data_IF_510074052549
#
_entry.id   IF_510074052549
#
_cell.length_a   1.000
_cell.length_b   1.000
_cell.length_c   1.000
_cell.angle_alpha   90.00
_cell.angle_beta   90.00
_cell.angle_gamma   90.00
#
_symmetry.space_group_name_H-M   'P 1'
#
loop_
_entity.id
_entity.type
_entity.pdbx_description
1 polymer ?
#
# COMPACT_ATOMS: atom_id res chain seq x y z
N UNK A 1 24.64 -7.71 25.77
CA UNK A 1 23.51 -8.93 26.20
C UNK A 1 22.64 -8.99 24.80
N UNK A 2 22.48 -10.03 24.58
CA UNK A 2 21.50 -10.49 23.07
C UNK A 2 20.07 -10.46 23.83
N UNK A 3 19.17 -9.53 23.18
CA UNK A 3 17.71 -9.20 23.09
C UNK A 3 17.38 -8.32 22.10
N UNK A 4 16.29 -8.73 21.01
CA UNK A 4 15.47 -9.12 21.16
C UNK A 4 14.83 -9.50 19.45
N UNK A 5 14.12 -10.71 19.10
CA UNK A 5 13.84 -10.85 17.82
C UNK A 5 12.17 -10.82 17.97
N UNK A 6 11.37 -10.10 17.57
CA UNK A 6 10.34 -9.61 17.55
C UNK A 6 9.69 -9.57 15.76
N UNK A 7 9.72 -11.27 15.03
CA UNK A 7 8.81 -11.35 13.98
C UNK A 7 7.49 -11.11 14.54
N UNK A 8 6.56 -10.43 13.76
CA UNK A 8 5.15 -10.26 14.11
C UNK A 8 4.49 -10.85 12.75
N UNK A 9 4.70 -12.48 12.48
CA UNK A 9 3.49 -12.98 11.44
C UNK A 9 2.04 -12.61 11.56
N UNK A 10 2.07 -11.50 11.30
CA UNK A 10 0.21 -11.80 11.58
C UNK A 10 0.14 -11.99 9.99
N UNK A 11 -0.59 -13.41 10.16
CA UNK A 11 -1.63 -14.38 9.29
C UNK A 11 -2.96 -14.25 9.19
N UNK A 12 -3.50 -13.27 8.25
CA UNK A 12 -4.54 -12.97 7.89
C UNK A 12 -5.36 -13.78 6.94
N UNK A 13 -5.95 -14.65 7.39
CA UNK A 13 -6.44 -15.79 6.58
C UNK A 13 -8.03 -14.53 5.64
N UNK A 14 -7.47 -14.50 4.04
CA UNK A 14 -8.77 -13.67 2.94
C UNK A 14 -9.78 -14.93 3.17
N UNK A 15 -10.78 -14.95 3.66
CA UNK A 15 -12.40 -15.21 3.08
C UNK A 15 -12.46 -14.71 1.53
N UNK A 16 -12.77 -15.49 0.43
CA UNK A 16 -13.32 -14.48 -0.16
C UNK A 16 -14.75 -14.80 -0.84
N UNK A 17 -15.75 -14.20 -0.41
CA UNK A 17 -17.11 -14.59 -1.39
C UNK A 17 -17.42 -13.26 -2.22
N UNK A 18 -17.42 -14.42 -3.38
CA UNK A 18 -17.94 -13.91 -4.67
C UNK A 18 -19.27 -13.67 -4.62
N UNK A 19 -19.66 -12.15 -5.39
CA UNK A 19 -20.58 -11.76 -5.81
C UNK A 19 -20.94 -11.17 -7.24
N UNK A 20 -21.56 -11.80 -7.70
CA UNK A 20 -21.93 -11.96 -9.60
C UNK A 20 -22.24 -10.56 -10.07
N UNK A 21 -21.72 -10.80 -11.58
CA UNK A 21 -22.30 -10.47 -12.73
C UNK A 21 -23.10 -9.08 -13.14
N UNK A 22 -22.71 -7.99 -13.59
CA UNK A 22 -23.94 -7.36 -14.92
C UNK A 22 -22.76 -6.53 -15.57
N UNK A 23 -23.12 -6.59 -16.79
CA UNK A 23 -23.62 -5.13 -17.78
C UNK A 23 -22.25 -4.73 -18.78
N UNK A 24 -22.00 -5.13 -19.92
CA UNK A 24 -21.87 -4.32 -20.92
C UNK A 24 -22.46 -2.72 -21.32
N UNK A 25 -21.39 -2.11 -21.05
CA UNK A 25 -21.30 -0.78 -22.47
C UNK A 25 -20.17 0.12 -22.63
N UNK A 26 -20.24 0.47 -24.02
CA UNK A 26 -18.98 1.35 -24.08
C UNK A 26 -18.72 2.43 -23.79
N UNK A 27 -17.35 2.51 -23.14
CA UNK A 27 -16.92 3.91 -22.31
C UNK A 27 -16.05 4.74 -23.21
N UNK A 28 -16.33 6.13 -24.14
CA UNK A 28 -15.75 6.66 -24.18
C UNK A 28 -14.96 7.67 -22.96
N UNK A 29 -13.62 6.86 -23.28
CA UNK A 29 -12.47 7.30 -22.57
C UNK A 29 -11.88 8.98 -22.23
N UNK A 30 -12.42 9.71 -21.87
CA UNK A 30 -11.95 10.94 -21.66
C UNK A 30 -11.15 11.25 -20.41
N UNK A 31 -11.49 10.66 -19.53
CA UNK A 31 -10.28 10.92 -17.71
C UNK A 31 -10.21 9.56 -17.42
N UNK A 32 -9.04 9.53 -17.78
CA UNK A 32 -9.11 8.05 -17.04
C UNK A 32 -9.69 7.31 -15.60
N UNK A 33 -10.79 6.92 -15.36
CA UNK A 33 -11.21 6.23 -14.26
C UNK A 33 -11.09 5.02 -13.76
N UNK A 34 -9.40 4.68 -14.48
CA UNK A 34 -8.89 3.28 -13.75
C UNK A 34 -8.46 3.60 -12.59
N UNK A 35 -9.48 2.49 -11.87
CA UNK A 35 -8.79 2.03 -10.63
C UNK A 35 -7.57 1.97 -9.82
N UNK A 36 -6.94 1.16 -11.21
CA UNK A 36 -5.80 0.51 -11.08
C UNK A 36 -4.73 2.60 -11.09
N UNK A 37 -4.96 3.14 -11.85
CA UNK A 37 -4.30 4.29 -12.00
C UNK A 37 -3.96 5.31 -10.40
N UNK A 38 -5.21 5.19 -10.76
CA UNK A 38 -5.53 6.40 -9.27
C UNK A 38 -5.33 5.47 -8.33
N UNK A 39 -4.79 4.31 -8.31
CA UNK A 39 -4.35 3.80 -6.79
C UNK A 39 -2.70 3.87 -6.81
N UNK A 40 -2.28 3.54 -7.93
CA UNK A 40 -0.67 3.84 -8.20
C UNK A 40 -0.70 5.07 -7.80
N UNK A 41 -1.13 6.20 -8.25
CA UNK A 41 -1.13 7.57 -7.84
C UNK A 41 -1.16 7.72 -6.46
N UNK A 42 -2.12 7.13 -5.57
CA UNK A 42 -2.37 7.42 -4.41
C UNK A 42 -1.30 7.00 -3.56
N UNK A 43 -0.65 5.50 -3.54
CA UNK A 43 0.27 4.84 -3.61
C UNK A 43 1.45 5.61 -3.78
N UNK A 44 2.09 6.31 -4.66
CA UNK A 44 2.75 7.18 -4.93
C UNK A 44 3.15 8.67 -4.11
N UNK A 45 1.61 8.67 -3.86
CA UNK A 45 1.22 10.11 -2.95
C UNK A 45 1.88 10.05 -1.63
N UNK A 46 1.64 8.71 -1.05
CA UNK A 46 1.78 8.26 0.24
C UNK A 46 3.22 8.19 0.17
N UNK A 47 3.80 7.03 -0.36
CA UNK A 47 4.83 6.81 -0.50
C UNK A 47 5.83 7.84 -0.22
N UNK A 48 5.48 9.02 -0.50
CA UNK A 48 6.24 10.46 -0.92
C UNK A 48 6.03 11.25 0.13
N UNK A 49 5.45 10.86 1.24
CA UNK A 49 5.33 11.49 2.48
C UNK A 49 5.86 10.41 3.37
N UNK A 50 5.90 9.46 3.51
CA UNK A 50 6.58 8.38 4.31
C UNK A 50 8.08 8.66 3.73
N UNK A 51 8.90 8.80 2.71
CA UNK A 51 10.10 8.92 2.50
C UNK A 51 10.80 10.28 2.80
N UNK A 52 10.08 11.70 2.88
CA UNK A 52 9.53 12.48 3.24
C UNK A 52 10.54 12.68 4.58
N UNK A 53 9.36 11.77 5.57
CA UNK A 53 9.67 11.42 7.06
C UNK A 53 11.06 10.92 7.03
N UNK A 54 11.52 10.05 6.49
CA UNK A 54 12.79 8.91 6.44
C UNK A 54 12.30 7.82 6.61
N UNK A 55 11.03 7.16 6.53
CA UNK A 55 10.18 5.94 7.12
C UNK A 55 9.76 5.21 5.89
N UNK A 56 10.38 5.71 4.61
CA UNK A 56 10.43 4.48 3.19
C UNK A 56 10.55 3.40 3.63
N UNK A 57 9.85 1.87 3.33
CA UNK A 57 10.29 0.80 3.69
C UNK A 57 10.72 0.31 2.14
N UNK A 58 11.62 -0.34 2.47
CA UNK A 58 12.31 -0.73 1.30
C UNK A 58 11.70 -1.32 0.07
N UNK A 59 10.31 -2.04 0.23
CA UNK A 59 9.61 -2.47 -1.06
C UNK A 59 8.08 -1.73 -1.42
N UNK A 60 7.97 -0.77 -0.34
CA UNK A 60 6.60 -0.20 -1.08
C UNK A 60 6.61 0.35 -2.24
N UNK A 61 8.14 0.91 -3.08
CA UNK A 61 8.42 1.66 -4.01
C UNK A 61 8.77 0.45 -5.29
N UNK A 62 8.89 -0.87 -4.55
CA UNK A 62 8.51 -1.80 -5.83
C UNK A 62 7.54 -2.03 -5.85
N UNK A 63 6.69 -2.43 -5.02
CA UNK A 63 5.26 -2.98 -5.36
C UNK A 63 4.50 -1.60 -5.83
N UNK A 64 4.92 -0.06 -5.84
CA UNK A 64 3.92 0.57 -6.58
C UNK A 64 4.89 0.46 -8.06
N UNK A 65 5.90 0.30 -8.50
CA UNK A 65 6.51 -0.30 -9.90
C UNK A 65 6.14 -1.54 -10.53
N UNK A 66 5.98 -2.72 -9.39
CA UNK A 66 5.29 -3.89 -10.18
C UNK A 66 3.36 -3.98 -9.95
N UNK A 67 2.82 -2.82 -9.55
CA UNK A 67 1.06 -2.40 -9.87
C UNK A 67 0.83 -2.29 -11.28
N UNK A 68 2.02 -1.16 -11.50
CA UNK A 68 2.01 -0.58 -12.80
C UNK A 68 2.38 -1.67 -14.02
N UNK A 69 3.45 -1.97 -14.17
CA UNK A 69 3.82 -3.44 -14.45
C UNK A 69 2.87 -4.59 -14.69
N UNK A 70 1.73 -5.25 -13.91
CA UNK A 70 1.33 -6.27 -13.67
C UNK A 70 -0.40 -5.48 -14.46
N UNK A 71 -0.42 -4.43 -14.05
CA UNK A 71 -2.19 -4.41 -14.27
C UNK A 71 -3.10 -5.06 -13.87
N UNK A 72 -4.05 -4.59 -14.22
CA UNK A 72 -5.45 -5.09 -13.37
C UNK A 72 -5.66 -5.04 -12.26
N UNK A 73 -6.75 -6.70 -11.67
CA UNK A 73 -6.73 -6.80 -10.42
C UNK A 73 -5.35 -6.82 -9.33
N UNK A 74 -4.31 -7.63 -10.10
CA UNK A 74 -3.06 -7.61 -9.59
C UNK A 74 -2.53 -6.80 -9.47
N UNK A 75 -2.50 -5.18 -10.14
CA UNK A 75 -1.77 -4.38 -10.27
C UNK A 75 -2.28 -3.78 -8.92
N UNK A 76 -3.87 -3.56 -9.08
CA UNK A 76 -4.73 -3.07 -7.86
C UNK A 76 -4.27 -3.61 -6.65
N UNK A 77 -4.17 -4.70 -6.03
CA UNK A 77 -3.55 -5.87 -4.97
C UNK A 77 -2.59 -4.93 -4.58
N UNK A 78 -1.47 -4.78 -5.45
CA UNK A 78 -0.17 -3.75 -4.98
C UNK A 78 -0.27 -2.88 -4.97
N UNK A 79 -0.70 -1.79 -5.12
CA UNK A 79 -0.85 -0.94 -5.03
C UNK A 79 -1.66 -0.66 -3.98
N UNK A 80 -2.53 -0.84 -3.89
CA UNK A 80 -3.48 -0.87 -2.07
C UNK A 80 -2.40 -1.42 -1.21
N UNK A 81 -1.77 -2.41 -0.85
CA UNK A 81 -0.70 -3.06 -0.62
C UNK A 81 0.38 -2.12 -0.28
N UNK A 82 0.70 -1.23 -1.54
CA UNK A 82 1.93 -0.28 -1.22
C UNK A 82 1.39 0.87 -0.62
N UNK A 83 0.38 1.64 -0.56
CA UNK A 83 -0.41 2.61 -0.05
C UNK A 83 -0.56 2.01 1.65
N UNK A 84 -0.95 1.00 2.00
CA UNK A 84 -1.17 0.88 3.34
C UNK A 84 -0.06 0.62 3.87
N UNK A 85 0.77 0.62 3.68
CA UNK A 85 2.61 0.29 3.89
C UNK A 85 3.22 1.45 3.73
N UNK A 86 2.68 2.51 2.75
CA UNK A 86 3.12 3.96 3.22
C UNK A 86 2.34 5.07 4.37
N UNK A 87 1.39 4.32 4.50
CA UNK A 87 0.55 4.90 5.47
C UNK A 87 1.01 4.29 7.36
N UNK A 88 1.22 3.21 6.96
CA UNK A 88 1.93 3.06 7.96
C UNK A 88 3.30 3.42 8.56
N UNK A 89 4.24 3.45 7.40
CA UNK A 89 5.49 4.02 7.63
C UNK A 89 5.21 6.03 8.41
N UNK A 90 4.42 6.27 7.66
CA UNK A 90 3.96 7.73 8.40
C UNK A 90 3.55 7.66 9.68
N UNK A 91 2.57 6.99 9.73
CA UNK A 91 2.19 6.44 11.38
C UNK A 91 3.56 6.28 12.33
N UNK A 92 4.68 5.38 12.17
CA UNK A 92 5.46 4.76 12.61
C UNK A 92 6.46 6.32 12.89
N UNK A 93 6.66 6.63 11.85
CA UNK A 93 7.58 7.84 11.90
C UNK A 93 6.93 8.79 13.44
N UNK A 94 5.78 9.23 13.08
CA UNK A 94 5.05 10.02 14.34
C UNK A 94 4.84 8.94 15.69
N UNK A 95 4.57 7.76 16.13
CA UNK A 95 4.93 7.10 17.17
C UNK A 95 6.59 6.94 17.29
N UNK A 96 7.75 6.82 16.49
CA UNK A 96 9.02 7.32 17.04
C UNK A 96 9.41 8.77 17.50
N UNK A 97 8.42 9.84 16.50
CA UNK A 97 9.28 10.87 17.29
C UNK A 97 8.29 11.03 18.93
N UNK A 98 7.04 10.65 19.23
CA UNK A 98 6.40 10.65 20.42
C UNK A 98 7.37 9.80 21.13
N UNK A 99 8.26 8.76 21.22
CA UNK A 99 8.91 7.94 21.85
C UNK A 99 9.60 8.37 22.88
N UNK A 100 9.12 8.54 24.08
CA UNK A 100 9.89 9.31 25.21
C UNK A 100 10.84 7.74 25.99
N UNK A 101 11.86 8.02 26.67
CA UNK A 101 12.20 7.07 27.60
C UNK A 101 10.97 6.05 28.58
N UNK A 102 11.15 4.99 28.47
CA UNK A 102 10.31 3.93 29.18
C UNK A 102 11.67 3.83 30.58
N UNK A 103 11.20 3.98 31.45
CA UNK A 103 12.00 3.57 32.83
C UNK A 103 11.06 2.66 33.73
#
# INVERSE_FOLDING_TARGET
MKKLLLITTAVFSLSVQSADFLGSSHNWNDGSSDPLKAAIATATAENKKAKKAGFEWRDTGKFIKEAAKVGGAKGLALANKARLQAIDAQQQAKDQANAGPSF
#
